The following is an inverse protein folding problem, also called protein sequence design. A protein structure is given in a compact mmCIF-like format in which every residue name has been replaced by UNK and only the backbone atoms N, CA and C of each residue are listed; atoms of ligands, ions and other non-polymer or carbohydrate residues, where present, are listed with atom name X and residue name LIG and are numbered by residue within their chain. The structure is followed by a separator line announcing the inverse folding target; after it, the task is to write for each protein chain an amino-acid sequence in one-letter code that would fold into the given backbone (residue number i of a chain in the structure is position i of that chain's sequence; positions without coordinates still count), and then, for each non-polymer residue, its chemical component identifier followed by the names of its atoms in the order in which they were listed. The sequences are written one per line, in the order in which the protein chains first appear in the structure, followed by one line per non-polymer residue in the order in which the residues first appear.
data_IF_369711996681
#
_entry.id   IF_369711996681
#
_cell.length_a   1.000
_cell.length_b   1.000
_cell.length_c   1.000
_cell.angle_alpha   90.00
_cell.angle_beta   90.00
_cell.angle_gamma   90.00
#
_symmetry.space_group_name_H-M   'P 1'
#
loop_
_entity.id
_entity.type
_entity.pdbx_description
1 polymer ?
#
# COMPACT_ATOMS: atom_id res chain seq x y z
N UNK A 1 -50.77 17.89 28.21
CA UNK A 1 -50.60 18.66 26.36
C UNK A 1 -49.40 18.71 25.93
N UNK A 2 -48.81 17.24 26.20
CA UNK A 2 -47.71 17.41 25.77
C UNK A 2 -47.07 16.87 24.40
N UNK A 3 -46.91 17.01 23.05
CA UNK A 3 -47.31 16.34 21.74
C UNK A 3 -46.16 16.83 20.81
N UNK A 4 -45.64 18.17 21.06
CA UNK A 4 -45.05 18.69 20.15
C UNK A 4 -43.19 18.39 19.72
N UNK A 5 -43.08 17.98 20.94
CA UNK A 5 -41.56 17.26 20.62
C UNK A 5 -41.22 16.31 19.85
N UNK A 6 -41.88 15.18 20.16
CA UNK A 6 -41.66 14.36 19.52
C UNK A 6 -41.94 14.04 17.76
N UNK A 7 -42.81 14.74 17.50
CA UNK A 7 -43.10 14.78 15.77
C UNK A 7 -41.62 16.01 15.40
N UNK A 8 -40.88 17.21 15.62
CA UNK A 8 -40.58 17.77 14.95
C UNK A 8 -38.81 17.31 15.12
N UNK A 9 -38.48 16.15 15.98
CA UNK A 9 -37.13 15.53 16.53
C UNK A 9 -37.28 14.42 15.17
N UNK A 10 -38.76 13.68 14.92
CA UNK A 10 -38.66 12.27 13.71
C UNK A 10 -38.23 13.09 12.56
N UNK A 11 -38.87 14.25 12.14
CA UNK A 11 -38.51 15.19 11.09
C UNK A 11 -37.59 15.57 10.65
N UNK A 12 -36.69 16.11 11.82
CA UNK A 12 -35.38 16.11 11.52
C UNK A 12 -34.35 15.14 11.43
N UNK A 13 -34.75 13.69 12.05
CA UNK A 13 -34.44 13.13 12.11
C UNK A 13 -34.61 12.08 10.08
N UNK A 14 -35.77 11.80 9.62
CA UNK A 14 -36.11 12.05 8.44
C UNK A 14 -35.04 12.83 7.52
N UNK A 15 -35.20 14.03 7.39
CA UNK A 15 -34.31 14.57 6.63
C UNK A 15 -33.07 14.43 7.18
N UNK A 16 -32.30 14.56 8.29
CA UNK A 16 -30.96 14.10 7.95
C UNK A 16 -30.94 12.48 7.66
N UNK A 17 -31.77 11.47 7.42
CA UNK A 17 -31.71 10.19 7.10
C UNK A 17 -31.80 10.08 5.47
N UNK A 18 -32.27 11.06 5.30
CA UNK A 18 -32.74 11.39 3.45
C UNK A 18 -31.34 11.92 2.99
N UNK A 19 -31.01 13.21 3.03
CA UNK A 19 -29.72 13.30 3.00
C UNK A 19 -28.40 13.45 3.38
N UNK A 20 -28.32 12.62 4.71
CA UNK A 20 -26.91 11.71 5.17
C UNK A 20 -26.55 10.90 4.68
N UNK A 21 -27.36 9.61 4.31
CA UNK A 21 -27.07 8.46 4.04
C UNK A 21 -26.65 8.30 2.55
N UNK A 22 -26.79 9.34 1.44
CA UNK A 22 -26.48 9.47 0.32
C UNK A 22 -25.18 10.22 0.27
N UNK A 23 -24.73 11.16 0.71
CA UNK A 23 -23.38 11.72 0.99
C UNK A 23 -22.82 10.87 2.15
N UNK A 24 -23.07 9.62 2.81
CA UNK A 24 -22.42 8.90 3.72
C UNK A 24 -21.12 8.15 2.84
N UNK A 25 -22.07 7.35 1.75
CA UNK A 25 -20.87 6.84 0.87
C UNK A 25 -20.03 7.44 0.06
N UNK A 26 -20.83 8.42 -0.38
CA UNK A 26 -19.80 9.39 -1.51
C UNK A 26 -18.19 9.84 -0.57
N UNK A 27 -18.85 10.26 0.83
CA UNK A 27 -17.69 10.88 1.87
C UNK A 27 -16.45 9.83 2.30
N UNK A 28 -17.05 8.21 2.20
CA UNK A 28 -16.42 7.46 2.51
C UNK A 28 -15.48 6.88 1.08
N UNK A 29 -16.21 6.72 0.53
CA UNK A 29 -15.46 6.62 -1.26
C UNK A 29 -14.15 7.57 -1.02
N UNK A 30 -14.52 9.34 -0.87
CA UNK A 30 -13.63 10.25 -1.04
C UNK A 30 -12.57 10.08 0.19
N UNK A 31 -12.83 9.58 1.21
CA UNK A 31 -11.91 9.00 2.24
C UNK A 31 -11.25 7.91 1.97
N UNK A 32 -11.44 6.75 0.91
CA UNK A 32 -10.93 6.20 0.35
C UNK A 32 -9.74 6.62 -0.15
N UNK A 33 -10.21 7.33 -1.37
CA UNK A 33 -9.48 8.08 -2.32
C UNK A 33 -7.97 9.26 -1.66
N UNK A 34 -8.39 9.59 -0.48
CA UNK A 34 -7.63 10.40 0.29
C UNK A 34 -6.50 9.56 0.86
N UNK A 35 -7.01 8.82 1.79
CA UNK A 35 -5.76 7.85 2.01
C UNK A 35 -5.26 7.00 1.27
N UNK A 36 -5.46 6.04 0.16
CA UNK A 36 -5.03 5.72 -0.75
C UNK A 36 -3.80 6.78 -1.55
N UNK A 37 -4.14 7.75 -1.90
CA UNK A 37 -3.22 9.06 -2.30
C UNK A 37 -1.82 9.36 -1.22
N UNK A 38 -2.61 9.42 -0.03
CA UNK A 38 -1.64 9.44 1.24
C UNK A 38 -0.92 8.63 1.23
N UNK A 39 -1.07 6.78 1.31
CA UNK A 39 -0.08 6.13 1.33
C UNK A 39 0.57 6.11 0.36
N UNK A 40 0.15 6.62 -0.84
CA UNK A 40 0.78 6.32 -2.28
C UNK A 40 2.06 6.91 -2.58
N UNK A 41 1.98 8.66 -1.97
CA UNK A 41 2.92 8.98 -1.72
C UNK A 41 3.84 8.94 -1.05
N UNK A 42 3.88 8.63 0.19
CA UNK A 42 4.48 8.21 0.88
C UNK A 42 5.47 7.31 0.56
N UNK A 43 4.94 6.06 0.02
CA UNK A 43 5.95 4.99 -0.13
C UNK A 43 6.40 5.40 -1.60
N UNK A 44 6.24 6.15 -2.44
CA UNK A 44 6.85 6.53 -3.67
C UNK A 44 8.02 7.37 -3.03
N UNK A 45 7.40 8.30 -2.26
CA UNK A 45 8.97 8.82 -1.69
C UNK A 45 10.03 8.41 -0.53
N UNK A 46 9.69 7.47 0.53
CA UNK A 46 10.36 6.07 0.38
C UNK A 46 11.28 5.10 -0.44
N UNK A 47 10.31 4.39 -0.90
CA UNK A 47 11.26 3.93 -2.44
C UNK A 47 11.89 4.83 -3.01
N UNK A 48 12.34 5.72 -3.50
CA UNK A 48 13.29 6.94 -3.85
C UNK A 48 13.75 7.35 -3.42
N UNK A 49 14.15 7.19 -1.98
CA UNK A 49 15.38 7.58 -0.99
C UNK A 49 15.65 6.33 -0.64
N UNK A 50 14.85 4.94 -0.58
CA UNK A 50 15.98 4.04 -0.70
C UNK A 50 16.94 3.49 -1.85
N UNK A 51 16.04 3.70 -2.91
CA UNK A 51 16.41 3.69 -4.37
C UNK A 51 18.36 4.48 -4.06
N UNK A 52 19.19 3.81 -4.13
CA UNK A 52 20.82 3.65 -3.73
C UNK A 52 21.30 3.53 -5.38
N UNK A 53 22.39 4.46 -5.61
CA UNK A 53 23.49 3.87 -6.60
C UNK A 53 23.85 2.26 -6.24
N UNK A 54 23.04 1.28 -6.28
CA UNK A 54 23.54 0.19 -5.56
C UNK A 54 24.65 -0.61 -6.79
N UNK A 55 24.59 -0.59 -8.16
CA UNK A 55 25.61 -0.96 -8.78
C UNK A 55 27.20 0.02 -8.21
N UNK A 56 27.21 1.50 -7.36
CA UNK A 56 28.06 2.09 -7.36
C UNK A 56 28.82 1.57 -5.85
N UNK A 57 27.58 1.26 -5.17
CA UNK A 57 27.60 0.61 -3.60
C UNK A 57 28.25 -0.79 -3.83
N UNK A 58 27.53 -2.11 -4.54
CA UNK A 58 28.23 -2.75 -4.75
C UNK A 58 29.71 -3.15 -5.45
N UNK A 59 30.12 -2.18 -6.83
CA UNK A 59 31.45 -1.95 -7.41
C UNK A 59 32.62 -1.30 -5.83
N UNK A 60 32.50 -0.32 -5.14
CA UNK A 60 33.37 -0.03 -4.41
C UNK A 60 33.13 -1.13 -3.06
N UNK A 61 32.36 -1.76 -2.60
CA UNK A 61 32.27 -2.54 -1.47
C UNK A 61 33.28 -3.69 -1.79
N UNK A 62 32.64 -4.41 -3.21
CA UNK A 62 33.78 -5.44 -3.99
C UNK A 62 35.10 -4.94 -4.02
N UNK A 63 35.76 -3.96 -3.90
CA UNK A 63 37.17 -3.26 -4.19
C UNK A 63 37.68 -3.45 -2.34
N UNK A 64 36.98 -2.72 -1.02
CA UNK A 64 37.36 -3.03 -0.34
C UNK A 64 37.64 -4.16 0.12
N UNK A 65 36.33 -5.15 0.01
CA UNK A 65 36.48 -6.60 0.57
C UNK A 65 37.90 -7.38 -0.32
N UNK A 66 37.93 -7.08 -1.60
CA UNK A 66 39.33 -7.57 -2.03
C UNK A 66 39.96 -7.39 -1.11
N UNK A 67 40.77 -6.26 -0.79
CA UNK A 67 41.93 -5.97 -0.48
C UNK A 67 41.77 -6.24 1.26
N UNK A 68 40.76 -6.90 1.55
CA UNK A 68 40.93 -7.42 3.11
C UNK A 68 40.06 -6.59 4.12
N UNK A 69 40.25 -5.40 3.59
CA UNK A 69 39.46 -4.26 4.65
C UNK A 69 38.01 -4.62 5.06
N UNK A 70 37.91 -5.34 5.73
CA UNK A 70 36.13 -5.67 6.54
C UNK A 70 35.68 -4.64 7.47
N UNK A 71 36.87 -3.43 7.76
CA UNK A 71 36.47 -2.16 8.73
C UNK A 71 35.62 -1.09 7.95
N UNK A 72 36.52 -1.02 6.12
CA UNK A 72 36.31 -0.27 5.71
C UNK A 72 34.98 -0.73 4.88
N UNK A 73 35.15 -1.78 4.79
CA UNK A 73 33.87 -2.32 3.74
C UNK A 73 32.37 -1.76 4.85
N UNK A 74 32.51 -2.22 6.48
CA UNK A 74 31.63 -2.15 7.21
C UNK A 74 30.66 -0.56 7.47
N UNK A 75 32.24 0.44 7.32
CA UNK A 75 32.02 1.31 7.21
C UNK A 75 31.30 2.44 6.24
N UNK A 76 31.55 1.87 4.90
CA UNK A 76 31.09 2.05 3.87
C UNK A 76 29.44 1.77 3.83
N UNK A 77 29.38 0.86 4.57
CA UNK A 77 27.36 0.50 4.85
C UNK A 77 27.17 1.12 5.20
N UNK A 78 27.17 1.75 6.74
CA UNK A 78 27.27 2.60 7.44
C UNK A 78 26.84 3.94 6.84
N UNK A 79 28.17 4.41 6.03
CA UNK A 79 27.85 6.03 5.57
C UNK A 79 26.61 5.89 4.45
N UNK A 80 26.64 4.78 3.60
CA UNK A 80 25.79 4.43 2.44
C UNK A 80 24.35 5.05 3.16
N UNK A 81 23.81 3.74 4.52
CA UNK A 81 23.06 3.32 4.80
C UNK A 81 21.53 2.97 3.89
N UNK A 82 20.49 2.72 4.44
CA UNK A 82 19.06 2.11 3.40
C UNK A 82 18.96 0.41 3.63
N UNK A 83 18.41 0.34 3.04
CA UNK A 83 17.90 -1.18 3.49
C UNK A 83 18.93 -2.24 2.62
N UNK A 84 19.49 -2.23 1.61
CA UNK A 84 20.73 -3.04 0.82
C UNK A 84 21.72 -3.21 2.20
N UNK A 85 22.48 -1.76 2.60
CA UNK A 85 23.73 -1.40 2.86
C UNK A 85 23.23 -2.62 4.23
N UNK A 86 22.10 -2.48 5.10
CA UNK A 86 21.45 -2.89 6.61
C UNK A 86 21.80 -4.10 6.41
N UNK A 87 21.42 -5.06 5.04
CA UNK A 87 21.47 -6.59 4.57
C UNK A 87 23.08 -7.50 4.44
N UNK A 88 23.61 -6.26 3.74
CA UNK A 88 25.07 -6.37 3.39
C UNK A 88 26.14 -5.92 4.80
N UNK A 89 26.08 -5.15 5.82
CA UNK A 89 26.55 -5.51 6.92
C UNK A 89 26.14 -6.89 7.86
N UNK A 90 25.04 -7.25 8.02
CA UNK A 90 24.82 -8.08 8.57
C UNK A 90 25.31 -9.66 8.36
N UNK A 91 25.43 -9.72 7.37
CA UNK A 91 26.64 -10.46 6.54
C UNK A 91 28.12 -10.43 6.84
N UNK A 92 28.48 -9.06 6.48
CA UNK A 92 29.91 -8.63 6.68
C UNK A 92 30.62 -8.66 8.32
N UNK A 93 29.27 -8.39 9.00
CA UNK A 93 29.39 -8.47 10.91
C UNK A 93 29.80 -10.12 10.94
N UNK A 94 29.61 -10.83 10.73
CA UNK A 94 29.67 -12.57 10.80
C UNK A 94 30.90 -12.85 9.83
N UNK A 95 31.10 -12.24 8.57
CA UNK A 95 32.50 -12.62 7.92
C UNK A 95 33.32 -13.65 8.63
N UNK A 96 33.84 -13.62 10.15
CA UNK A 96 34.72 -15.24 10.62
C UNK A 96 33.46 -16.35 11.09
N UNK A 97 32.43 -16.24 10.44
CA UNK A 97 31.18 -17.62 10.41
C UNK A 97 31.61 -18.21 9.21
N UNK A 98 30.46 -19.52 9.23
CA UNK A 98 30.30 -20.82 8.36
C UNK A 98 29.54 -19.77 6.94
N UNK A 99 29.81 -20.15 5.92
CA UNK A 99 28.88 -19.51 4.94
C UNK A 99 27.68 -19.04 4.94
N UNK A 100 27.17 -21.01 5.98
CA UNK A 100 25.67 -20.48 6.12
C UNK A 100 25.12 -19.74 6.85
N UNK A 101 26.02 -19.25 8.20
CA UNK A 101 25.90 -18.10 9.44
C UNK A 101 25.56 -16.86 8.69
N UNK A 102 26.21 -16.44 7.45
CA UNK A 102 26.51 -15.25 6.89
C UNK A 102 24.88 -15.59 6.59
N UNK A 103 24.97 -16.31 5.18
CA UNK A 103 23.96 -16.60 4.46
C UNK A 103 22.98 -16.32 5.17
N UNK A 104 22.31 -17.24 5.94
CA UNK A 104 20.76 -16.27 7.20
C UNK A 104 20.88 -15.15 7.58
N UNK A 105 22.13 -15.00 8.42
CA UNK A 105 22.07 -13.30 8.85
C UNK A 105 21.28 -12.35 8.03
N UNK A 106 21.56 -12.05 6.14
CA UNK A 106 21.95 -11.98 5.11
C UNK A 106 20.19 -12.15 4.93
N UNK A 107 19.85 -13.22 4.88
CA UNK A 107 17.88 -13.65 4.45
C UNK A 107 17.58 -12.98 5.81
N UNK A 108 17.33 -12.94 7.24
CA UNK A 108 16.88 -12.82 8.06
C UNK A 108 16.37 -11.29 8.28
N UNK A 109 17.69 -10.56 8.09
CA UNK A 109 17.90 -9.05 7.81
C UNK A 109 17.02 -8.62 6.54
N UNK A 110 17.34 -9.51 5.52
CA UNK A 110 16.44 -9.16 4.17
C UNK A 110 15.06 -9.06 4.39
N UNK A 111 14.90 -10.23 4.91
CA UNK A 111 13.04 -10.25 5.12
C UNK A 111 12.83 -9.03 6.31
N UNK A 112 13.39 -8.68 7.57
CA UNK A 112 12.57 -7.28 8.17
C UNK A 112 12.82 -6.41 7.14
N UNK A 113 14.00 -5.80 6.41
CA UNK A 113 13.77 -4.80 5.33
C UNK A 113 12.67 -4.54 4.09
N UNK A 114 12.38 -6.52 4.28
CA UNK A 114 11.41 -6.37 2.63
C UNK A 114 10.39 -5.87 3.72
N UNK A 115 9.90 -6.33 4.81
CA UNK A 115 8.60 -6.02 5.21
C UNK A 115 8.16 -4.54 5.75
N UNK A 116 9.22 -4.19 6.07
CA UNK A 116 9.48 -2.70 6.33
C UNK A 116 8.96 -1.68 5.15
N UNK A 117 9.44 -2.46 3.86
CA UNK A 117 9.06 -1.51 2.92
C UNK A 117 7.91 -2.19 2.11
N UNK A 118 7.14 -3.01 2.37
CA UNK A 118 5.52 -3.34 2.09
C UNK A 118 4.91 -3.17 2.76
N UNK A 119 5.26 -2.70 4.56
CA UNK A 119 4.69 -2.25 5.29
C UNK A 119 3.40 -1.09 4.32
N UNK A 120 2.23 -1.09 4.87
CA UNK A 120 1.13 -0.16 4.19
C UNK A 120 1.13 -0.05 2.62
N UNK A 121 1.36 -0.62 2.04
CA UNK A 121 1.07 -1.15 1.05
C UNK A 121 0.20 -2.37 0.63
N UNK A 122 -0.40 -2.93 1.78
CA UNK A 122 -1.30 -3.98 1.62
C UNK A 122 -2.67 -3.32 1.52
N UNK A 123 -2.68 -2.13 1.92
CA UNK A 123 -3.79 -1.62 2.45
C UNK A 123 -4.80 -0.48 1.04
N UNK A 124 -3.30 -0.04 -0.03
CA UNK A 124 -3.99 0.23 -0.96
C UNK A 124 -4.66 -1.27 -1.73
N UNK A 125 -3.76 -2.56 -1.92
CA UNK A 125 -4.94 -3.09 -2.68
C UNK A 125 -6.18 -3.53 -1.90
N UNK A 126 -6.51 -3.52 -0.49
CA UNK A 126 -7.92 -3.16 -0.03
C UNK A 126 -8.53 -2.52 -0.55
N UNK A 127 -7.86 -0.97 -0.37
CA UNK A 127 -8.84 0.12 -0.69
C UNK A 127 -9.33 0.18 -2.29
N UNK A 128 -8.48 -1.04 -3.23
CA UNK A 128 -8.87 -1.19 -4.65
C UNK A 128 -9.94 -2.21 -4.37
N UNK A 129 -9.88 -3.26 -4.09
CA UNK A 129 -10.87 -3.62 -3.67
C UNK A 129 -12.42 -3.34 -3.22
N UNK A 130 -12.19 -2.89 -2.45
CA UNK A 130 -13.39 -2.23 -1.53
C UNK A 130 -14.24 -1.01 -2.18
N UNK A 131 -13.33 -0.39 -2.70
CA UNK A 131 -13.79 0.90 -2.97
C UNK A 131 -15.01 0.93 -3.86
N UNK A 132 -15.06 0.19 -5.08
CA UNK A 132 -16.30 -0.42 -6.05
C UNK A 132 -17.03 -1.51 -5.02
N UNK A 133 -17.05 -2.19 -4.47
CA UNK A 133 -17.93 -2.70 -3.16
C UNK A 133 -19.00 -1.98 -2.42
N UNK A 134 -18.06 -0.54 -2.37
CA UNK A 134 -19.21 0.16 -1.54
C UNK A 134 -19.51 0.99 -2.16
N UNK A 135 -18.94 1.58 -3.85
CA UNK A 135 -19.67 2.23 -4.72
C UNK A 135 -21.37 1.27 -5.51
N UNK A 136 -21.24 0.26 -5.32
CA UNK A 136 -22.53 -1.66 -5.51
C UNK A 136 -23.06 -1.34 -4.28
N UNK A 137 -22.65 -1.10 -2.89
CA UNK A 137 -23.51 -0.88 -1.79
C UNK A 137 -24.50 0.45 -2.25
N UNK A 138 -24.11 1.32 -2.86
CA UNK A 138 -24.50 2.63 -3.19
C UNK A 138 -25.74 2.20 -4.11
N UNK A 139 -25.66 1.67 -5.31
CA UNK A 139 -26.79 1.07 -5.79
C UNK A 139 -27.97 0.05 -4.82
N UNK A 140 -27.13 -0.75 -4.36
CA UNK A 140 -28.22 -1.14 -3.71
C UNK A 140 -29.28 -0.66 -3.29
N UNK A 141 -28.58 0.17 -2.15
CA UNK A 141 -29.40 1.41 -1.37
C UNK A 141 -30.04 2.20 -2.29
N UNK A 142 -30.14 3.04 -3.58
CA UNK A 142 -30.51 3.12 -4.19
C UNK A 142 -31.87 2.88 -5.06
N UNK A 143 -31.68 1.33 -5.32
CA UNK A 143 -32.81 0.92 -5.23
C UNK A 143 -33.81 0.73 -4.57
N UNK A 144 -33.75 0.00 -3.20
CA UNK A 144 -33.90 -0.24 -2.07
C UNK A 144 -34.74 0.77 -1.98
N UNK A 145 -34.51 2.09 -2.00
CA UNK A 145 -35.76 3.90 -1.87
C UNK A 145 -36.38 3.88 -3.61
N UNK A 146 -35.85 3.96 -4.48
CA UNK A 146 -36.77 4.04 -5.87
C UNK A 146 -37.83 2.70 -5.20
N UNK A 147 -37.82 1.69 -4.93
CA UNK A 147 -38.63 0.47 -4.97
C UNK A 147 -40.05 1.10 -3.47
N UNK A 148 -38.89 1.74 -2.98
CA UNK A 148 -39.62 2.42 -1.50
C UNK A 148 -40.98 3.14 -2.12
N UNK A 149 -40.67 4.07 -2.89
CA UNK A 149 -40.90 5.27 -3.31
C UNK A 149 -42.35 4.95 -4.33
N UNK A 150 -41.94 4.05 -5.08
CA UNK A 150 -43.02 3.71 -6.13
C UNK A 150 -44.31 2.74 -4.97
N UNK A 151 -43.48 2.07 -3.95
CA UNK A 151 -44.85 1.36 -2.98
C UNK A 151 -45.57 2.84 -2.87
N UNK A 152 -45.11 3.83 -2.04
CA UNK A 152 -45.88 4.76 -1.46
C UNK A 152 -46.62 6.23 -2.45
N UNK A 153 -45.95 6.29 -3.47
CA UNK A 153 -46.73 6.76 -4.13
C UNK A 153 -48.00 6.34 -5.08
N UNK A 154 -47.96 5.34 -5.29
CA UNK A 154 -49.23 4.43 -6.25
C UNK A 154 -49.06 4.51 -7.24
N UNK A 155 -49.12 3.95 -8.62
CA UNK A 155 -49.17 3.84 -9.86
C UNK A 155 -49.79 5.17 -10.22
N UNK A 156 -50.16 5.97 -10.01
CA UNK A 156 -50.89 7.14 -10.51
C UNK A 156 -50.50 8.79 -10.40
N UNK A 157 -49.48 8.50 -8.97
CA UNK A 157 -48.33 9.86 -9.80
C UNK A 157 -47.37 9.34 -9.30
N UNK A 158 -46.40 8.43 -10.09
CA UNK A 158 -45.24 8.67 -10.58
C UNK A 158 -44.59 9.44 -10.78
N UNK A 159 -44.41 10.51 -9.75
CA UNK A 159 -43.42 11.83 -9.94
C UNK A 159 -41.83 11.05 -10.77
N UNK A 160 -41.73 11.41 -11.84
CA UNK A 160 -40.40 10.42 -12.28
C UNK A 160 -39.73 11.04 -11.83
N UNK A 161 -39.63 12.14 -12.06
CA UNK A 161 -38.49 13.19 -11.16
C UNK A 161 -37.54 12.16 -9.51
N UNK A 162 -38.52 11.86 -8.85
CA UNK A 162 -38.06 11.57 -7.63
C UNK A 162 -37.10 10.00 -7.46
N UNK A 163 -37.82 9.00 -8.45
CA UNK A 163 -37.20 7.44 -8.89
C UNK A 163 -36.18 8.13 -9.69
N UNK A 164 -35.99 8.92 -10.60
CA UNK A 164 -34.82 9.16 -11.19
C UNK A 164 -33.78 9.59 -10.60
N UNK A 165 -33.81 10.45 -9.40
CA UNK A 165 -32.86 11.37 -8.93
C UNK A 165 -32.08 10.04 -7.82
N UNK A 166 -32.97 9.11 -7.33
CA UNK A 166 -32.59 7.80 -7.00
C UNK A 166 -31.53 6.51 -7.78
N UNK A 167 -31.92 6.84 -8.43
CA UNK A 167 -31.17 6.08 -9.65
C UNK A 167 -30.32 6.21 -10.46
N UNK A 168 -30.01 7.85 -10.64
CA UNK A 168 -29.05 8.90 -10.85
C UNK A 168 -27.85 8.59 -9.80
N UNK A 169 -28.39 8.72 -8.66
CA UNK A 169 -27.41 8.55 -7.19
C UNK A 169 -26.86 7.08 -7.30
N UNK A 170 -27.42 6.48 -7.90
CA UNK A 170 -26.96 4.52 -7.75
C UNK A 170 -26.00 4.66 -8.58
N UNK A 171 -26.11 5.39 -9.53
CA UNK A 171 -24.91 4.68 -11.16
C UNK A 171 -23.65 6.03 -10.33
N UNK A 172 -24.18 7.33 -9.65
CA UNK A 172 -23.08 7.92 -9.91
C UNK A 172 -21.73 7.14 -8.61
N UNK A 173 -22.62 7.13 -7.85
CA UNK A 173 -21.82 6.75 -6.69
C UNK A 173 -20.68 5.03 -6.82
N UNK A 174 -21.40 4.00 -7.93
CA UNK A 174 -20.70 3.14 -8.27
C UNK A 174 -19.64 3.53 -9.44
N UNK A 175 -19.81 4.88 -10.11
CA UNK A 175 -19.20 5.28 -11.20
C UNK A 175 -17.71 6.39 -10.15
N UNK A 176 -18.18 6.66 -9.33
CA UNK A 176 -17.12 7.05 -7.82
C UNK A 176 -16.35 5.80 -7.69
N UNK A 177 -17.04 5.10 -6.95
CA UNK A 177 -16.37 4.05 -6.47
C UNK A 177 -14.97 3.41 -7.84
N UNK A 178 -15.25 2.97 -8.73
CA UNK A 178 -14.56 2.74 -9.75
C UNK A 178 -13.21 3.71 -9.79
N UNK A 179 -13.74 4.72 -10.19
CA UNK A 179 -12.60 6.25 -10.49
C UNK A 179 -11.58 6.01 -9.07
N UNK A 180 -11.80 5.92 -8.13
CA UNK A 180 -10.89 5.41 -6.77
C UNK A 180 -10.41 4.67 -6.82
N UNK A 181 -11.08 3.29 -7.35
CA UNK A 181 -10.23 2.11 -7.51
C UNK A 181 -9.28 1.70 -8.82
N UNK A 182 -9.41 2.48 -9.67
CA UNK A 182 -8.86 2.11 -10.92
C UNK A 182 -7.17 2.84 -10.42
N UNK A 183 -7.09 3.76 -10.27
CA UNK A 183 -5.78 3.67 -10.17
C UNK A 183 -5.32 3.84 -8.62
N UNK A 184 -5.90 3.49 -7.64
CA UNK A 184 -5.47 2.93 -6.44
C UNK A 184 -4.70 1.45 -6.60
N UNK A 185 -5.63 0.46 -7.57
CA UNK A 185 -4.85 -0.50 -8.21
C UNK A 185 -3.97 -0.68 -8.58
N UNK A 186 -3.72 0.37 -9.60
CA UNK A 186 -2.37 0.45 -10.51
C UNK A 186 -1.33 0.95 -9.78
N UNK A 187 -1.51 2.00 -8.76
CA UNK A 187 -0.36 1.88 -7.94
C UNK A 187 -0.39 1.47 -7.00
N UNK A 188 -0.64 0.34 -6.66
CA UNK A 188 -0.79 -0.65 -5.56
C UNK A 188 0.66 -1.59 -6.54
N UNK A 189 0.08 -2.45 -8.13
CA UNK A 189 0.74 -2.94 -8.86
C UNK A 189 2.05 -2.14 -9.08
N UNK A 190 2.29 -0.99 -9.20
CA UNK A 190 3.80 -0.26 -9.30
C UNK A 190 4.34 -0.66 -8.67
N UNK A 191 3.89 -0.03 -6.75
CA UNK A 191 4.70 -0.14 -5.63
C UNK A 191 5.41 -1.82 -5.61
N UNK A 192 4.46 -2.71 -5.59
CA UNK A 192 4.63 -4.16 -5.79
C UNK A 192 5.65 -4.82 -6.49
N UNK A 193 5.00 -4.18 -7.99
CA UNK A 193 6.68 -4.26 -8.57
C UNK A 193 8.00 -3.70 -8.50
N UNK A 194 8.15 -2.51 -7.95
CA UNK A 194 9.29 -2.05 -7.55
C UNK A 194 9.57 -2.95 -6.12
N UNK A 195 8.81 -3.41 -5.08
CA UNK A 195 9.44 -4.12 -4.20
C UNK A 195 10.25 -5.53 -4.54
N UNK A 196 9.50 -5.99 -5.58
CA UNK A 196 9.94 -7.05 -6.14
C UNK A 196 11.18 -6.69 -7.54
N UNK A 197 11.54 -6.17 -7.77
CA UNK A 197 12.73 -5.70 -7.86
C UNK A 197 14.29 -5.12 -6.94
N UNK A 198 13.53 -4.63 -6.13
CA UNK A 198 14.43 -4.65 -4.82
C UNK A 198 14.74 -6.21 -4.17
N UNK A 199 13.78 -6.99 -4.26
CA UNK A 199 13.76 -8.33 -3.69
C UNK A 199 14.98 -9.27 -4.29
N UNK A 200 15.06 -9.09 -5.83
CA UNK A 200 15.58 -9.49 -6.53
C UNK A 200 17.47 -8.82 -6.78
N UNK A 201 17.67 -7.82 -6.46
CA UNK A 201 18.62 -6.61 -6.02
C UNK A 201 19.10 -7.59 -4.56
N UNK A 202 18.42 -7.45 -3.95
CA UNK A 202 18.84 -7.93 -2.84
C UNK A 202 19.62 -9.57 -2.87
N UNK A 203 19.08 -10.34 -3.55
CA UNK A 203 19.12 -11.78 -3.71
C UNK A 203 20.98 -11.97 -4.57
N UNK A 204 20.59 -10.99 -5.62
CA UNK A 204 21.71 -10.81 -6.23
C UNK A 204 23.12 -10.18 -5.59
N UNK A 205 23.09 -9.12 -5.27
CA UNK A 205 23.87 -8.98 -4.20
C UNK A 205 24.80 -9.66 -3.55
N UNK A 206 23.71 -10.46 -2.06
CA UNK A 206 23.74 -11.05 -1.16
C UNK A 206 24.89 -12.54 -1.99
N UNK A 207 24.17 -13.46 -3.06
CA UNK A 207 24.83 -14.38 -3.15
C UNK A 207 26.20 -13.70 -3.78
N UNK A 208 26.44 -12.16 -4.33
CA UNK A 208 27.41 -11.75 -4.77
C UNK A 208 28.48 -11.50 -3.69
N UNK A 209 28.40 -10.97 -2.37
CA UNK A 209 28.93 -10.72 -1.37
C UNK A 209 29.69 -11.98 -1.12
N UNK A 210 28.78 -13.01 -0.72
CA UNK A 210 28.61 -14.56 -0.13
C UNK A 210 30.07 -14.84 -0.69
N UNK A 211 30.16 -14.77 -1.94
CA UNK A 211 31.29 -15.38 -3.32
C UNK A 211 32.71 -14.91 -2.93
N UNK A 212 32.13 -13.38 -3.01
CA UNK A 212 33.86 -12.88 -2.47
C UNK A 212 33.93 -12.88 -1.12
N UNK A 213 33.41 -13.59 -0.13
CA UNK A 213 34.00 -13.44 1.15
C UNK A 213 34.46 -15.30 1.44
N UNK A 214 34.07 -16.23 0.80
CA UNK A 214 34.51 -17.61 0.59
C UNK A 214 35.98 -17.57 -0.06
N UNK A 215 35.64 -17.12 -1.48
CA UNK A 215 36.88 -17.10 -2.17
C UNK A 215 37.86 -16.58 -1.16
N UNK A 216 37.89 -14.85 -0.82
CA UNK A 216 39.01 -14.88 0.19
C UNK A 216 39.18 -15.51 1.22
N UNK A 217 38.13 -16.29 1.87
CA UNK A 217 38.85 -17.32 2.87
C UNK A 217 39.93 -18.25 2.59
N UNK A 218 39.59 -19.27 1.36
CA UNK A 218 40.17 -19.93 0.64
C UNK A 218 41.90 -19.58 0.37
N UNK A 219 41.77 -18.03 -0.10
CA UNK A 219 43.05 -17.19 -0.53
C UNK A 219 43.92 -16.81 0.81
N UNK A 220 43.55 -17.11 2.25
CA UNK A 220 44.18 -16.90 3.52
C UNK A 220 44.47 -18.58 3.93
N UNK A 221 43.81 -19.68 3.62
CA UNK A 221 43.95 -20.64 4.39
C UNK A 221 45.37 -21.61 3.28
N UNK A 222 45.85 -20.76 2.29
CA UNK A 222 47.12 -21.60 1.76
C UNK A 222 48.65 -20.47 1.91
#
# INVERSE_FOLDING_TARGET
MFSFDTIAFTEIWKHISTIANWNLILVLIFGCSVVSFAIFIERMLLLKRSEIDTNAFVIDLRKSLRYGNYVEAIASCENTGGPLSNIVRSGLMRHNRKQDEIEDAMEVTGMLEIALLEKNTRILSIIAHIAPLIGLLGTVLGFIRAFGEMRLSGLMDISTTNIGEAMEYALVTTAAGLVVAIPTFVAYNYLVSRVDRFVLEVQTTSSTIVDVLVNQREDYEI
#
